data_IF_995904623266
#
_entry.id   IF_995904623266
#
_cell.length_a   1.000
_cell.length_b   1.000
_cell.length_c   1.000
_cell.angle_alpha   90.00
_cell.angle_beta   90.00
_cell.angle_gamma   90.00
#
_symmetry.space_group_name_H-M   'P 1'
#
loop_
_entity.id
_entity.type
_entity.pdbx_description
1 polymer ?
#
# COMPACT_ATOMS: atom_id res chain seq x y z
N UNK A 1 3.50 -31.72 -5.83
CA UNK A 1 3.81 -30.17 -6.81
C UNK A 1 5.24 -29.50 -5.80
N UNK A 2 6.36 -29.07 -6.76
CA UNK A 2 7.29 -28.27 -6.69
C UNK A 2 7.09 -26.86 -6.81
N UNK A 3 7.49 -26.55 -5.46
CA UNK A 3 7.14 -24.88 -5.30
C UNK A 3 8.36 -24.33 -5.39
N UNK A 4 8.43 -23.26 -6.29
CA UNK A 4 9.87 -22.48 -6.48
C UNK A 4 9.73 -21.07 -5.87
N UNK A 5 9.76 -21.13 -4.52
CA UNK A 5 10.12 -20.16 -3.29
C UNK A 5 11.54 -18.82 -4.43
N UNK A 6 11.11 -17.73 -4.44
CA UNK A 6 11.75 -16.89 -4.74
C UNK A 6 13.04 -16.40 -3.65
N UNK A 7 14.16 -15.80 -3.67
CA UNK A 7 15.05 -16.11 -3.10
C UNK A 7 14.90 -15.19 -1.46
N UNK A 8 14.26 -14.20 -1.48
CA UNK A 8 13.94 -13.58 -0.29
C UNK A 8 13.05 -14.17 0.34
N UNK A 9 12.47 -15.57 -0.19
CA UNK A 9 11.56 -16.75 0.91
C UNK A 9 12.60 -17.62 1.09
N UNK A 10 13.20 -17.69 0.70
CA UNK A 10 14.38 -18.71 1.20
C UNK A 10 15.16 -18.29 2.23
N UNK A 11 15.71 -17.21 2.37
CA UNK A 11 16.23 -16.32 3.36
C UNK A 11 15.49 -16.24 4.25
N UNK A 12 14.01 -15.47 4.23
CA UNK A 12 13.15 -15.60 5.30
C UNK A 12 12.78 -16.90 6.09
N UNK A 13 13.17 -17.95 5.24
CA UNK A 13 12.72 -19.34 5.80
C UNK A 13 13.74 -19.48 6.42
N UNK A 14 14.93 -19.36 6.31
CA UNK A 14 16.58 -19.99 6.81
C UNK A 14 16.04 -18.92 8.10
N UNK A 15 16.12 -18.20 7.83
CA UNK A 15 16.44 -17.08 9.21
C UNK A 15 14.85 -17.36 10.28
N UNK A 16 13.79 -17.73 10.01
CA UNK A 16 12.76 -17.79 11.02
C UNK A 16 13.05 -19.20 11.75
N UNK A 17 14.12 -20.56 10.68
CA UNK A 17 14.60 -21.66 11.26
C UNK A 17 15.59 -21.39 12.12
N UNK A 18 16.72 -20.77 11.84
CA UNK A 18 17.63 -20.39 12.58
C UNK A 18 17.53 -19.51 14.19
N UNK A 19 16.56 -18.32 13.62
CA UNK A 19 16.14 -18.00 15.39
C UNK A 19 15.06 -19.35 16.10
N UNK A 20 14.69 -19.80 15.61
CA UNK A 20 13.89 -20.77 16.38
C UNK A 20 14.95 -22.14 16.74
N UNK A 21 16.14 -22.12 16.16
CA UNK A 21 17.12 -23.06 16.32
C UNK A 21 18.05 -22.87 17.35
N UNK A 22 17.99 -21.20 17.27
CA UNK A 22 18.79 -20.51 18.70
C UNK A 22 20.46 -20.50 17.85
N UNK A 23 20.44 -20.69 16.61
CA UNK A 23 21.92 -20.96 16.33
C UNK A 23 22.20 -20.80 14.81
N UNK A 24 23.32 -20.24 14.38
CA UNK A 24 23.68 -20.05 13.08
C UNK A 24 23.71 -21.40 12.43
N UNK A 25 23.37 -21.40 10.83
CA UNK A 25 23.50 -23.03 10.66
C UNK A 25 24.67 -22.71 9.46
N UNK A 26 25.90 -23.52 9.47
CA UNK A 26 26.77 -23.03 8.58
C UNK A 26 27.45 -24.36 8.06
N UNK A 27 27.48 -25.98 8.74
CA UNK A 27 28.15 -26.94 8.84
C UNK A 27 27.31 -28.14 8.50
N UNK A 28 28.01 -28.86 7.90
CA UNK A 28 26.62 -30.06 7.63
C UNK A 28 26.28 -30.62 8.86
N UNK A 29 27.29 -31.03 9.88
CA UNK A 29 26.96 -31.45 10.95
C UNK A 29 25.80 -30.51 11.79
N UNK A 30 25.81 -28.65 11.25
CA UNK A 30 24.29 -28.24 11.91
C UNK A 30 23.12 -29.19 11.07
N UNK A 31 23.24 -29.11 9.63
CA UNK A 31 22.17 -29.65 9.19
C UNK A 31 21.73 -31.34 9.20
N UNK A 32 22.65 -32.05 10.04
CA UNK A 32 21.71 -33.46 10.40
C UNK A 32 21.32 -32.85 11.84
N UNK A 33 21.69 -32.38 12.45
CA UNK A 33 21.27 -31.89 14.17
C UNK A 33 19.93 -31.25 13.93
N UNK A 34 19.49 -30.28 12.79
CA UNK A 34 18.75 -29.85 12.69
C UNK A 34 17.40 -30.70 12.30
N UNK A 35 17.64 -31.59 11.08
CA UNK A 35 17.09 -32.55 10.86
C UNK A 35 16.71 -33.35 11.54
N UNK A 36 17.01 -33.90 12.47
CA UNK A 36 17.15 -34.80 13.99
C UNK A 36 16.06 -33.99 14.74
N UNK A 37 16.26 -32.47 14.89
CA UNK A 37 15.18 -31.73 15.63
C UNK A 37 13.68 -31.48 15.33
N UNK A 38 14.04 -31.53 13.76
CA UNK A 38 12.78 -31.44 12.73
C UNK A 38 11.78 -32.84 12.79
N UNK A 39 12.52 -33.73 13.07
CA UNK A 39 11.84 -34.84 12.63
C UNK A 39 11.23 -35.12 14.30
N UNK A 40 12.13 -34.66 15.20
CA UNK A 40 11.45 -34.77 16.95
C UNK A 40 10.53 -33.83 17.07
N UNK A 41 10.14 -32.42 16.84
CA UNK A 41 9.46 -31.45 16.79
C UNK A 41 8.09 -31.71 15.68
N UNK A 42 8.41 -32.11 14.70
CA UNK A 42 7.06 -32.35 13.78
C UNK A 42 6.88 -33.62 13.31
N UNK A 43 7.63 -34.72 14.11
CA UNK A 43 7.52 -36.06 13.21
C UNK A 43 7.71 -36.50 11.93
N UNK A 44 8.38 -35.08 10.89
CA UNK A 44 8.61 -34.93 9.17
C UNK A 44 9.63 -34.99 9.14
N UNK A 45 10.54 -36.11 8.37
CA UNK A 45 11.29 -36.40 7.66
C UNK A 45 12.28 -34.86 6.82
N UNK A 46 12.84 -34.52 7.48
CA UNK A 46 13.60 -33.92 6.19
C UNK A 46 15.05 -34.56 5.65
N UNK A 47 16.12 -34.30 4.78
CA UNK A 47 17.32 -34.98 4.65
C UNK A 47 18.31 -33.96 4.69
N UNK A 48 19.04 -34.13 5.30
CA UNK A 48 20.31 -33.21 5.79
C UNK A 48 20.93 -33.03 4.40
N UNK A 49 20.83 -33.55 3.97
CA UNK A 49 21.54 -33.28 2.09
C UNK A 49 20.25 -31.89 1.64
N UNK A 50 19.07 -31.93 1.66
CA UNK A 50 17.85 -31.05 1.25
C UNK A 50 18.29 -29.94 2.15
N UNK A 51 18.95 -29.53 3.50
CA UNK A 51 18.39 -28.74 4.26
C UNK A 51 20.25 -27.97 3.88
N UNK A 52 21.26 -28.69 3.41
CA UNK A 52 22.41 -28.23 3.03
C UNK A 52 22.23 -27.22 2.09
N UNK A 53 21.22 -27.61 0.72
CA UNK A 53 21.05 -27.13 -0.12
C UNK A 53 19.88 -25.76 0.14
N UNK A 54 19.26 -25.80 1.00
CA UNK A 54 18.20 -24.94 1.56
C UNK A 54 19.36 -24.15 2.19
N UNK A 55 20.17 -24.33 3.12
CA UNK A 55 21.03 -23.33 3.44
C UNK A 55 21.75 -22.79 2.73
N UNK A 56 22.21 -22.97 1.63
CA UNK A 56 23.30 -22.32 0.65
C UNK A 56 24.57 -23.54 1.05
N UNK A 57 24.63 -24.44 1.73
CA UNK A 57 26.68 -24.75 2.04
C UNK A 57 26.62 -25.52 0.86
N UNK A 58 25.73 -26.05 -0.10
CA UNK A 58 25.79 -26.59 -1.48
C UNK A 58 24.85 -25.82 -2.65
N UNK A 59 25.68 -25.22 -3.24
CA UNK A 59 25.07 -24.89 -4.67
C UNK A 59 23.81 -25.74 -5.60
N UNK A 60 22.18 -24.70 -5.34
CA UNK A 60 21.53 -25.53 -6.17
C UNK A 60 20.63 -24.14 -6.65
N UNK A 61 20.04 -24.81 -7.62
CA UNK A 61 19.61 -23.56 -8.49
C UNK A 61 18.04 -24.50 -9.14
N UNK A 62 17.47 -25.96 -8.23
CA UNK A 62 16.30 -26.30 -8.28
C UNK A 62 15.23 -25.80 -7.21
N UNK A 63 13.87 -26.69 -7.55
CA UNK A 63 12.71 -26.14 -6.37
C UNK A 63 12.96 -27.50 -5.37
N UNK A 64 12.02 -26.78 -4.36
CA UNK A 64 12.07 -27.57 -3.45
C UNK A 64 10.67 -28.54 -3.29
N UNK A 65 10.77 -29.76 -3.10
CA UNK A 65 9.00 -30.03 -2.61
C UNK A 65 8.61 -29.20 -1.62
N UNK A 66 6.96 -29.17 -2.04
CA UNK A 66 5.90 -28.18 -1.09
C UNK A 66 6.29 -29.56 0.06
N UNK A 67 6.18 -30.67 0.60
CA UNK A 67 6.09 -31.11 1.82
C UNK A 67 7.59 -30.87 2.68
N UNK A 68 8.69 -30.84 1.76
CA UNK A 68 9.58 -30.24 2.78
C UNK A 68 9.75 -28.66 3.31
N UNK A 69 8.57 -27.59 2.67
CA UNK A 69 8.81 -26.69 2.62
C UNK A 69 7.55 -26.80 4.36
N UNK A 70 6.37 -27.33 4.09
CA UNK A 70 5.29 -27.76 4.88
C UNK A 70 6.04 -28.15 6.50
N UNK A 71 6.77 -29.07 5.94
CA UNK A 71 7.61 -29.93 7.59
C UNK A 71 8.25 -28.62 7.64
N UNK A 72 9.22 -27.72 7.29
CA UNK A 72 9.89 -26.71 8.01
C UNK A 72 9.02 -25.43 7.98
N UNK A 73 7.79 -24.99 7.64
CA UNK A 73 6.85 -24.20 8.30
C UNK A 73 6.08 -24.31 9.53
N UNK A 74 5.91 -25.90 10.00
CA UNK A 74 5.55 -26.78 11.22
C UNK A 74 6.80 -26.43 11.88
N UNK A 75 7.84 -27.04 11.91
CA UNK A 75 9.27 -26.29 12.87
C UNK A 75 9.11 -25.15 13.02
N UNK A 76 8.62 -24.44 12.26
CA UNK A 76 9.00 -22.76 12.25
C UNK A 76 7.51 -22.27 13.57
N UNK A 77 6.80 -23.12 13.43
CA UNK A 77 5.38 -22.74 14.21
C UNK A 77 4.44 -22.75 13.35
N UNK A 78 4.04 -22.88 12.50
CA UNK A 78 3.47 -22.55 11.43
C UNK A 78 2.47 -23.84 10.66
N UNK A 79 1.27 -23.45 10.66
CA UNK A 79 0.61 -24.85 10.16
C UNK A 79 0.97 -25.47 8.49
N UNK A 80 1.44 -24.17 7.46
CA UNK A 80 1.83 -24.88 6.37
C UNK A 80 3.03 -23.52 5.55
N UNK A 81 3.75 -24.06 4.85
CA UNK A 81 4.41 -23.01 4.20
C UNK A 81 3.89 -21.83 3.53
N UNK A 82 2.65 -21.83 2.97
CA UNK A 82 1.69 -20.93 2.90
C UNK A 82 1.55 -19.94 3.74
N UNK A 83 1.01 -20.27 5.25
CA UNK A 83 0.64 -19.33 6.46
C UNK A 83 2.57 -19.16 6.75
N UNK A 84 3.17 -19.35 6.81
CA UNK A 84 4.72 -19.05 7.54
C UNK A 84 5.06 -17.73 5.72
N UNK A 85 4.64 -17.84 4.93
CA UNK A 85 4.94 -17.07 3.59
C UNK A 85 3.78 -15.82 3.96
N UNK A 86 2.72 -16.20 4.40
CA UNK A 86 1.65 -15.14 4.38
C UNK A 86 2.09 -14.16 6.26
N UNK A 87 2.88 -14.83 7.14
CA UNK A 87 3.39 -14.29 7.71
C UNK A 87 4.37 -13.31 7.91
N UNK A 88 5.24 -13.95 6.67
CA UNK A 88 6.39 -13.01 6.32
C UNK A 88 6.10 -11.88 5.50
N UNK A 89 4.84 -12.43 5.04
CA UNK A 89 4.54 -11.08 3.65
C UNK A 89 3.54 -10.02 4.88
N UNK A 90 3.07 -10.31 5.72
CA UNK A 90 2.67 -9.89 6.63
C UNK A 90 3.17 -8.61 7.66
N UNK A 91 4.95 -9.23 8.09
CA UNK A 91 5.46 -8.16 8.81
C UNK A 91 6.49 -7.93 7.88
N UNK A 92 6.54 -6.68 7.62
CA UNK A 92 7.37 -5.78 6.68
C UNK A 92 8.62 -6.04 6.43
N UNK A 93 9.57 -7.46 6.33
CA UNK A 93 10.41 -8.04 6.05
C UNK A 93 11.85 -7.52 5.05
N UNK A 94 10.67 -6.88 3.85
CA UNK A 94 10.86 -7.09 2.87
C UNK A 94 11.93 -5.42 2.79
N UNK A 95 12.19 -4.64 3.90
CA UNK A 95 13.66 -3.63 3.80
C UNK A 95 14.44 -4.67 4.58
N UNK A 96 14.43 -5.63 5.44
CA UNK A 96 15.25 -5.84 6.30
C UNK A 96 15.92 -7.44 5.02
N UNK A 97 15.23 -7.94 4.10
CA UNK A 97 15.61 -8.85 3.49
C UNK A 97 16.55 -8.35 1.80
N UNK A 98 15.90 -6.72 1.56
CA UNK A 98 16.67 -5.59 0.54
C UNK A 98 18.04 -5.39 1.16
N UNK A 99 18.12 -5.19 2.46
CA UNK A 99 19.15 -4.93 3.09
C UNK A 99 20.48 -5.92 3.12
N UNK A 100 20.00 -7.14 3.95
CA UNK A 100 20.77 -8.26 3.65
C UNK A 100 20.91 -8.67 2.21
N UNK A 101 20.16 -8.29 0.80
CA UNK A 101 21.18 -8.84 -0.62
C UNK A 101 21.93 -7.82 -0.56
N UNK A 102 21.85 -6.85 -0.18
CA UNK A 102 23.35 -5.31 -0.34
C UNK A 102 24.55 -6.17 0.43
N UNK A 103 24.44 -6.86 1.30
CA UNK A 103 25.50 -7.55 2.19
C UNK A 103 26.13 -8.93 1.10
N UNK A 104 25.12 -9.01 0.32
CA UNK A 104 26.03 -10.30 -0.83
C UNK A 104 26.96 -9.98 -1.69
N UNK A 105 26.70 -8.07 -1.88
CA UNK A 105 27.84 -8.42 -3.00
C UNK A 105 27.47 -8.87 -4.22
N UNK A 106 25.97 -8.63 -4.46
CA UNK A 106 25.49 -8.84 -5.76
C UNK A 106 25.28 -7.56 -6.63
N UNK A 107 26.07 -7.66 -7.96
CA UNK A 107 26.31 -5.99 -8.55
C UNK A 107 24.88 -6.06 -9.26
N UNK A 108 23.96 -5.89 -8.11
CA UNK A 108 22.53 -5.36 -8.99
C UNK A 108 22.23 -4.09 -9.54
N UNK A 109 22.31 -4.33 -10.95
CA UNK A 109 22.46 -3.02 -11.80
C UNK A 109 21.03 -3.21 -12.75
N UNK A 110 21.37 -2.22 -13.27
CA UNK A 110 19.23 -1.84 -14.14
C UNK A 110 19.44 -2.91 -15.29
N UNK A 111 20.47 -3.88 -15.82
CA UNK A 111 20.45 -5.17 -16.39
C UNK A 111 19.56 -6.04 -16.14
N UNK A 112 20.62 -6.25 -14.70
CA UNK A 112 19.78 -7.32 -14.00
C UNK A 112 18.08 -7.32 -13.60
N UNK A 113 17.57 -6.25 -13.34
CA UNK A 113 16.59 -5.85 -12.47
C UNK A 113 15.67 -6.42 -13.95
N UNK A 114 15.53 -5.72 -15.08
CA UNK A 114 15.11 -5.66 -16.34
C UNK A 114 14.95 -6.92 -16.78
N UNK A 115 16.23 -7.70 -17.04
CA UNK A 115 16.05 -9.36 -17.07
C UNK A 115 15.05 -10.02 -16.19
N UNK A 116 15.53 -10.00 -14.98
CA UNK A 116 14.40 -10.69 -13.88
C UNK A 116 13.07 -10.29 -13.94
N UNK A 117 13.04 -8.87 -13.89
CA UNK A 117 11.28 -8.86 -14.57
C UNK A 117 10.79 -9.50 -16.21
N UNK A 118 11.61 -9.40 -16.83
CA UNK A 118 11.45 -10.07 -18.23
C UNK A 118 10.78 -11.66 -18.19
N UNK A 119 11.29 -12.48 -17.05
CA UNK A 119 11.27 -13.72 -16.79
C UNK A 119 10.15 -13.75 -16.17
N UNK A 120 9.94 -12.80 -15.26
CA UNK A 120 8.50 -13.24 -14.51
C UNK A 120 8.24 -11.78 -13.13
N UNK A 121 7.78 -10.86 -13.55
CA UNK A 121 7.31 -9.91 -12.24
C UNK A 121 7.24 -10.64 -11.00
N UNK A 122 8.25 -10.60 -10.34
CA UNK A 122 7.69 -11.11 -8.39
C UNK A 122 8.18 -9.87 -7.57
N UNK A 123 7.71 -9.93 -5.95
CA UNK A 123 7.69 -8.69 -5.57
C UNK A 123 9.25 -7.98 -5.40
N UNK A 124 10.41 -9.37 -5.08
CA UNK A 124 11.49 -9.13 -4.73
C UNK A 124 12.51 -8.35 -5.61
N UNK A 125 11.92 -8.34 -7.17
CA UNK A 125 12.40 -8.21 -8.02
C UNK A 125 12.16 -6.57 -8.30
N UNK A 126 10.45 -6.37 -7.44
CA UNK A 126 10.14 -4.85 -8.13
C UNK A 126 10.94 -3.71 -6.75
N UNK A 127 10.97 -4.27 -5.47
CA UNK A 127 11.37 -3.84 -4.04
C UNK A 127 13.23 -3.46 -4.39
N UNK A 128 13.63 -4.17 -4.96
CA UNK A 128 15.44 -4.19 -5.27
C UNK A 128 15.01 -2.89 -6.46
N UNK A 129 14.40 -3.01 -7.54
CA UNK A 129 13.93 -1.87 -8.74
C UNK A 129 13.96 -0.64 -7.23
N UNK A 130 13.40 -0.23 -7.08
CA UNK A 130 12.43 0.47 -5.50
C UNK A 130 13.50 0.72 -4.83
N UNK A 131 14.76 0.31 -4.35
CA UNK A 131 15.34 0.42 -3.61
C UNK A 131 16.58 1.17 -4.12
N UNK A 132 17.05 0.78 -5.30
CA UNK A 132 17.90 1.23 -6.38
C UNK A 132 17.35 2.35 -6.66
N UNK A 133 16.33 2.62 -7.04
CA UNK A 133 15.61 4.04 -7.45
C UNK A 133 16.02 4.99 -6.35
N UNK A 134 15.56 4.53 -5.34
CA UNK A 134 15.40 5.83 -3.68
C UNK A 134 17.55 5.85 -3.66
N UNK A 135 18.41 5.04 -4.13
CA UNK A 135 20.07 5.22 -3.69
C UNK A 135 20.32 6.31 -4.82
N UNK A 136 19.92 6.15 -6.58
CA UNK A 136 20.36 6.93 -7.44
C UNK A 136 19.85 8.53 -7.31
N UNK A 137 18.19 8.24 -6.81
CA UNK A 137 17.49 9.77 -6.73
C UNK A 137 18.11 10.44 -5.81
N UNK A 138 19.09 9.96 -3.79
CA UNK A 138 19.99 10.58 -2.99
C UNK A 138 20.83 10.98 -4.06
N UNK A 139 21.61 10.00 -4.58
CA UNK A 139 22.82 10.41 -5.51
C UNK A 139 22.68 11.35 -6.38
N UNK A 140 21.38 12.30 -6.83
CA UNK A 140 21.21 13.06 -7.85
C UNK A 140 21.19 12.55 -9.23
N UNK A 141 21.56 11.06 -9.59
CA UNK A 141 21.51 10.31 -10.81
C UNK A 141 19.97 10.30 -11.80
N UNK A 142 19.21 11.43 -12.10
CA UNK A 142 18.14 11.50 -12.28
C UNK A 142 18.07 10.61 -13.69
N UNK A 143 18.81 10.55 -14.69
CA UNK A 143 18.97 9.88 -15.40
C UNK A 143 18.82 8.43 -15.43
N UNK A 144 19.02 7.44 -14.12
CA UNK A 144 19.13 6.32 -14.20
C UNK A 144 17.76 6.62 -13.52
N UNK A 145 17.06 7.40 -12.23
CA UNK A 145 15.73 6.80 -11.66
C UNK A 145 15.07 7.01 -13.14
N UNK A 146 15.03 7.62 -14.28
CA UNK A 146 14.01 7.49 -15.42
C UNK A 146 14.41 6.41 -15.93
N UNK A 147 15.27 5.60 -16.37
CA UNK A 147 15.41 4.14 -16.75
C UNK A 147 15.04 3.36 -16.22
N UNK A 148 15.05 3.13 -14.80
CA UNK A 148 14.67 2.29 -13.38
C UNK A 148 13.45 2.43 -14.01
N UNK A 149 12.53 3.52 -13.27
CA UNK A 149 11.02 3.49 -13.73
C UNK A 149 10.35 3.12 -15.13
N UNK A 150 10.84 3.34 -15.76
CA UNK A 150 10.79 2.97 -17.61
C UNK A 150 11.15 1.28 -17.15
N UNK A 151 11.88 0.50 -16.69
CA UNK A 151 11.97 -0.37 -16.51
C UNK A 151 10.66 -1.43 -15.84
N UNK A 152 10.18 -0.67 -14.92
CA UNK A 152 8.72 -0.78 -14.20
C UNK A 152 7.43 -0.70 -14.75
N UNK A 153 7.81 -0.50 -16.29
CA UNK A 153 6.46 0.07 -16.98
C UNK A 153 5.29 -1.16 -17.42
N UNK A 154 6.22 -2.53 -17.52
CA UNK A 154 5.48 -3.84 -17.71
C UNK A 154 4.40 -3.93 -15.80
N UNK A 155 4.54 -3.26 -14.79
CA UNK A 155 3.66 -2.80 -13.82
C UNK A 155 2.10 -2.44 -14.11
N UNK A 156 2.61 -1.00 -14.93
CA UNK A 156 1.39 -0.33 -14.98
C UNK A 156 0.71 -1.08 -16.14
N UNK A 157 1.16 -1.48 -17.72
CA UNK A 157 0.75 -2.21 -18.71
C UNK A 157 -0.64 -2.92 -18.06
N UNK A 158 -0.08 -3.72 -16.94
CA UNK A 158 -0.99 -4.84 -16.03
C UNK A 158 -1.19 -4.50 -15.03
N UNK A 159 -1.76 -2.84 -14.82
CA UNK A 159 -1.88 -2.38 -13.32
C UNK A 159 -2.77 -3.36 -12.48
N UNK A 160 -4.18 -3.76 -12.90
CA UNK A 160 -4.80 -4.69 -11.83
C UNK A 160 -4.33 -5.98 -11.68
N UNK A 161 -3.71 -6.61 -12.09
CA UNK A 161 -3.00 -8.11 -12.13
C UNK A 161 -1.93 -8.03 -11.25
N UNK A 162 -0.97 -6.65 -10.76
CA UNK A 162 0.01 -6.45 -10.27
C UNK A 162 -0.70 -5.19 -8.97
N UNK A 163 -1.38 -4.91 -8.54
CA UNK A 163 -2.21 -3.72 -7.63
C UNK A 163 -1.85 -3.91 -6.78
N UNK A 164 -1.23 -4.91 -5.75
CA UNK A 164 -0.70 -5.29 -4.57
C UNK A 164 0.53 -4.62 -4.65
N UNK A 165 1.46 -5.39 -5.35
CA UNK A 165 2.65 -4.90 -5.73
C UNK A 165 2.85 -3.48 -6.20
N UNK A 166 2.54 -2.97 -6.63
CA UNK A 166 2.59 -1.54 -7.34
C UNK A 166 2.11 -0.27 -6.15
N UNK A 167 0.90 -1.06 -5.35
CA UNK A 167 1.17 -0.37 -3.83
C UNK A 167 1.86 -0.12 -2.78
N UNK A 168 2.62 -1.66 -2.94
CA UNK A 168 4.06 -1.84 -1.78
C UNK A 168 4.76 -0.50 -2.47
N UNK A 169 5.46 -1.10 -3.69
CA UNK A 169 6.75 -0.40 -4.15
C UNK A 169 5.89 1.48 -4.37
N UNK A 170 5.21 2.06 -4.39
CA UNK A 170 4.63 3.75 -4.09
C UNK A 170 4.35 3.89 -2.82
N UNK A 171 4.05 2.87 -1.47
CA UNK A 171 4.39 3.50 -0.05
C UNK A 171 5.82 3.37 0.13
N UNK A 172 6.89 2.59 -0.25
CA UNK A 172 8.17 2.49 -0.19
C UNK A 172 9.00 3.85 -0.64
N UNK A 173 8.47 4.47 -2.28
CA UNK A 173 9.44 5.44 -2.83
C UNK A 173 8.97 6.71 -2.99
N UNK A 174 7.78 6.53 -2.66
CA UNK A 174 6.54 8.12 -2.77
C UNK A 174 7.45 8.99 -2.12
N UNK A 175 7.18 8.87 -0.73
CA UNK A 175 7.68 9.83 0.21
C UNK A 175 9.04 10.76 -0.11
N UNK A 176 10.17 10.15 -1.30
CA UNK A 176 11.43 10.36 -0.95
C UNK A 176 10.93 11.02 -2.51
N UNK A 177 10.21 10.92 -3.54
CA UNK A 177 9.77 11.41 -4.90
C UNK A 177 9.42 12.40 -4.40
N UNK A 178 8.21 12.71 -3.42
CA UNK A 178 7.56 14.17 -3.27
C UNK A 178 8.70 15.19 -2.18
N UNK A 179 9.40 15.14 -2.25
CA UNK A 179 10.25 15.72 -1.36
C UNK A 179 11.46 16.15 -2.66
N UNK A 180 11.29 15.96 -4.05
CA UNK A 180 11.79 16.27 -5.21
C UNK A 180 11.34 17.53 -5.57
N UNK A 181 12.27 18.90 -5.79
CA UNK A 181 12.10 20.18 -5.63
C UNK A 181 12.62 20.67 -7.16
N UNK A 182 13.54 19.85 -7.99
CA UNK A 182 13.96 20.39 -9.27
C UNK A 182 12.88 19.82 -10.30
N UNK A 183 11.89 20.88 -10.60
CA UNK A 183 11.09 21.23 -11.76
C UNK A 183 11.02 20.26 -12.94
N UNK A 184 12.82 20.96 -13.34
CA UNK A 184 13.63 19.78 -14.81
C UNK A 184 12.89 18.43 -14.63
N UNK A 185 13.53 17.73 -13.18
CA UNK A 185 13.26 16.51 -13.04
C UNK A 185 12.05 15.55 -12.84
N UNK A 186 11.00 16.62 -12.39
CA UNK A 186 9.68 16.41 -11.82
C UNK A 186 8.95 16.28 -13.50
N UNK A 187 9.09 17.09 -14.09
CA UNK A 187 8.82 17.16 -15.44
C UNK A 187 8.79 16.01 -16.42
N UNK A 188 9.99 15.31 -16.08
CA UNK A 188 10.85 13.75 -17.00
C UNK A 188 10.18 12.81 -16.52
N UNK A 189 9.68 12.81 -14.89
CA UNK A 189 9.06 11.72 -14.28
C UNK A 189 7.97 11.29 -14.77
N UNK A 190 6.98 12.82 -15.11
CA UNK A 190 5.52 12.45 -15.28
C UNK A 190 5.71 12.62 -16.93
N UNK A 191 6.24 12.57 -17.73
CA UNK A 191 6.44 12.75 -19.22
C UNK A 191 6.90 11.25 -19.78
N UNK A 192 8.13 11.04 -19.10
CA UNK A 192 9.00 10.06 -19.82
C UNK A 192 8.53 8.58 -19.20
N UNK A 193 7.74 8.62 -17.94
CA UNK A 193 7.91 7.22 -16.91
C UNK A 193 6.31 7.03 -16.30
N UNK A 194 6.15 5.60 -16.29
CA UNK A 194 5.30 5.22 -15.60
C UNK A 194 4.77 5.91 -13.63
N UNK A 195 5.31 6.62 -13.86
CA UNK A 195 5.63 7.52 -12.20
C UNK A 195 4.01 7.93 -11.79
N UNK A 196 3.35 9.01 -12.72
CA UNK A 196 2.12 9.23 -12.35
C UNK A 196 1.17 7.37 -11.63
N UNK A 197 1.16 6.70 -12.34
CA UNK A 197 0.50 5.17 -12.30
C UNK A 197 0.80 4.37 -11.43
N UNK A 198 2.59 4.21 -10.94
CA UNK A 198 3.04 3.49 -10.44
C UNK A 198 3.32 3.71 -9.03
N UNK A 199 3.25 5.23 -8.61
CA UNK A 199 4.04 5.92 -7.67
C UNK A 199 3.05 6.87 -6.94
N UNK A 200 2.35 8.13 -8.13
CA UNK A 200 1.89 9.22 -7.32
C UNK A 200 0.26 9.08 -7.19
N UNK A 201 -0.25 7.94 -7.91
CA UNK A 201 -1.49 7.67 -8.04
C UNK A 201 -2.36 6.62 -6.50
N UNK A 202 -1.09 6.33 -6.36
CA UNK A 202 -0.93 4.80 -5.12
C UNK A 202 -0.41 5.20 -3.35
N UNK A 203 -0.25 6.22 -3.74
CA UNK A 203 0.72 7.13 -2.29
C UNK A 203 -0.04 8.28 -2.21
N UNK A 204 -1.05 8.86 -1.99
CA UNK A 204 -1.84 10.25 -1.50
C UNK A 204 -1.94 10.62 0.13
N UNK A 205 -0.71 11.28 0.23
CA UNK A 205 -0.81 11.82 1.63
C UNK A 205 -1.42 13.60 1.45
N UNK A 206 -3.16 13.17 1.57
CA UNK A 206 -4.11 14.19 1.00
C UNK A 206 -3.93 15.73 2.05
N UNK A 207 -3.41 15.40 3.04
CA UNK A 207 -2.73 16.13 4.18
C UNK A 207 -1.86 17.06 3.72
N UNK A 208 -1.12 16.89 2.69
CA UNK A 208 0.41 17.77 2.22
C UNK A 208 -0.09 18.11 0.76
N UNK A 209 -1.26 18.21 0.39
CA UNK A 209 -1.64 18.87 -0.68
C UNK A 209 -1.22 20.24 -1.16
N UNK A 210 -1.07 21.13 -0.11
CA UNK A 210 -0.51 22.45 0.27
C UNK A 210 0.59 22.14 -0.14
N UNK A 211 1.68 21.10 0.01
CA UNK A 211 3.18 21.16 -0.10
C UNK A 211 3.55 20.24 -0.83
N UNK A 212 4.46 19.38 -0.98
CA UNK A 212 5.30 18.57 -1.89
C UNK A 212 5.03 17.90 -2.46
N UNK A 213 3.71 16.78 -2.02
CA UNK A 213 2.69 15.90 -2.90
C UNK A 213 1.65 16.91 -3.74
N UNK A 214 0.98 17.98 -2.96
CA UNK A 214 0.27 18.72 -4.38
C UNK A 214 1.12 19.48 -5.29
N UNK A 215 2.12 19.67 -5.17
CA UNK A 215 3.30 20.22 -6.20
C UNK A 215 3.52 18.81 -7.25
N UNK A 216 3.72 17.55 -7.34
CA UNK A 216 3.27 16.48 -8.57
C UNK A 216 1.98 16.81 -8.72
N UNK A 217 0.83 16.78 -8.07
CA UNK A 217 -0.53 16.83 -8.19
C UNK A 217 -0.79 18.01 -9.73
N UNK A 218 -0.05 19.05 -9.07
CA UNK A 218 -0.53 20.35 -10.00
C UNK A 218 0.00 20.06 -11.21
N UNK A 219 1.52 19.33 -10.97
CA UNK A 219 2.18 18.94 -12.47
C UNK A 219 1.61 17.72 -13.17
N UNK A 220 0.91 16.83 -12.52
CA UNK A 220 0.35 16.20 -13.25
C UNK A 220 -1.03 16.77 -14.20
N UNK A 221 -1.81 17.56 -13.67
CA UNK A 221 -2.47 18.44 -14.17
C UNK A 221 -2.49 19.44 -15.24
N UNK A 222 -0.78 19.86 -15.29
CA UNK A 222 -0.82 20.72 -16.18
C UNK A 222 0.21 20.03 -17.51
N UNK A 223 0.79 18.44 -17.40
CA UNK A 223 1.49 18.19 -18.26
C UNK A 223 1.05 16.76 -18.97
N UNK A 224 -0.37 15.99 -18.17
CA UNK A 224 -0.61 15.02 -18.95
C UNK A 224 -2.05 15.38 -19.45
N UNK A 225 -2.18 14.45 -20.18
CA UNK A 225 -3.40 14.76 -21.46
C UNK A 225 -4.40 13.41 -20.87
N UNK A 226 -3.96 12.43 -20.13
CA UNK A 226 -4.91 10.98 -19.78
C UNK A 226 -6.16 11.44 -18.44
N UNK A 227 -7.47 11.29 -19.16
CA UNK A 227 -8.56 11.33 -18.45
C UNK A 227 -8.40 11.43 -16.84
N UNK A 228 -7.89 10.53 -16.69
CA UNK A 228 -7.91 9.61 -15.60
C UNK A 228 -6.75 10.15 -14.52
N UNK A 229 -5.67 10.35 -15.05
CA UNK A 229 -4.84 11.68 -14.60
C UNK A 229 -5.44 12.78 -13.96
N UNK A 230 -6.41 13.65 -15.11
CA UNK A 230 -6.50 14.82 -15.02
C UNK A 230 -7.67 15.03 -13.47
N UNK A 231 -8.76 13.90 -14.31
CA UNK A 231 -9.61 13.55 -13.07
C UNK A 231 -9.46 13.53 -11.11
N UNK A 232 -8.36 12.62 -11.47
CA UNK A 232 -7.41 12.19 -10.30
C UNK A 232 -6.90 13.59 -9.44
N UNK A 233 -6.32 14.53 -10.12
CA UNK A 233 -5.58 15.23 -9.98
C UNK A 233 -6.20 16.93 -9.58
N UNK A 234 -7.41 17.12 -10.72
CA UNK A 234 -8.61 17.72 -10.24
C UNK A 234 -9.33 17.30 -8.99
N UNK A 235 -9.55 16.16 -8.75
CA UNK A 235 -10.15 15.80 -7.96
C UNK A 235 -9.71 16.44 -6.41
N UNK A 236 -8.08 15.42 -6.26
CA UNK A 236 -7.33 15.93 -5.36
C UNK A 236 -7.39 17.41 -4.94
N UNK A 237 -7.26 18.36 -5.92
CA UNK A 237 -7.34 19.58 -5.58
C UNK A 237 -8.63 20.61 -5.51
N UNK A 238 -9.77 20.03 -5.50
CA UNK A 238 -10.74 20.64 -5.38
C UNK A 238 -11.09 20.04 -4.07
N UNK A 239 -11.00 18.76 -3.62
CA UNK A 239 -10.93 18.62 -2.42
C UNK A 239 -9.98 19.60 -1.18
N UNK A 240 -8.72 20.17 -2.15
CA UNK A 240 -8.18 20.53 -0.66
C UNK A 240 -8.31 21.99 -0.83
N UNK A 241 -9.21 22.72 -1.88
CA UNK A 241 -9.85 23.71 -2.20
C UNK A 241 -11.12 23.85 -1.11
N UNK A 242 -11.68 22.93 -1.39
CA UNK A 242 -12.64 22.76 -0.23
C UNK A 242 -12.61 22.70 1.29
N UNK A 243 -11.19 22.19 1.29
CA UNK A 243 -10.82 21.92 2.51
C UNK A 243 -10.13 23.70 3.73
N UNK A 244 -9.67 24.32 2.58
CA UNK A 244 -9.44 25.75 2.80
C UNK A 244 -10.38 26.66 3.02
N UNK A 245 -11.87 26.33 2.38
CA UNK A 245 -13.09 26.86 1.86
C UNK A 245 -12.99 27.57 0.69
N UNK A 246 -12.42 27.28 0.15
CA UNK A 246 -12.48 27.73 -1.56
C UNK A 246 -13.53 27.46 -2.55
N UNK A 247 -14.63 27.58 -2.15
CA UNK A 247 -15.16 27.19 -3.00
C UNK A 247 -15.73 27.10 -4.37
N UNK A 248 -15.12 28.43 -4.98
CA UNK A 248 -14.75 28.79 -6.43
C UNK A 248 -13.82 27.90 -7.48
N UNK A 249 -12.47 27.72 -6.35
CA UNK A 249 -11.61 27.01 -7.22
C UNK A 249 -11.66 25.35 -6.97
N UNK A 250 -12.71 25.25 -5.61
CA UNK A 250 -13.33 23.44 -5.87
C UNK A 250 -14.23 23.48 -6.97
N UNK A 251 -14.96 24.57 -7.36
CA UNK A 251 -15.97 24.51 -8.56
C UNK A 251 -15.02 23.99 -9.51
N UNK A 252 -14.28 25.27 -10.62
CA UNK A 252 -13.37 25.20 -11.57
C UNK A 252 -13.31 23.53 -11.65
N UNK A 253 -12.06 23.58 -10.53
CA UNK A 253 -11.50 22.03 -10.73
C UNK A 253 -12.45 20.83 -11.52
N UNK A 254 -13.34 20.36 -9.92
CA UNK A 254 -14.36 19.71 -11.29
C UNK A 254 -15.14 20.13 -12.16
N UNK A 255 -15.16 21.02 -12.21
CA UNK A 255 -15.68 21.55 -13.47
C UNK A 255 -15.18 21.01 -15.22
N UNK A 256 -13.46 20.85 -14.41
CA UNK A 256 -12.15 20.14 -15.70
C UNK A 256 -12.09 18.69 -15.94
N UNK A 257 -13.23 18.23 -15.00
CA UNK A 257 -13.04 16.80 -14.87
C UNK A 257 -14.73 16.05 -15.74
N UNK A 258 -13.77 15.19 -16.52
CA UNK A 258 -14.54 14.69 -17.74
C UNK A 258 -15.39 13.59 -16.83
N UNK A 259 -16.88 13.78 -16.62
CA UNK A 259 -17.77 12.87 -16.23
C UNK A 259 -18.93 11.72 -16.83
N UNK A 260 -17.89 11.90 -18.34
CA UNK A 260 -18.53 10.71 -19.25
C UNK A 260 -18.20 9.78 -18.99
N UNK A 261 -16.98 9.69 -18.40
CA UNK A 261 -16.09 8.47 -18.45
C UNK A 261 -16.97 7.07 -17.05
N UNK A 262 -16.31 6.40 -17.17
CA UNK A 262 -16.23 5.67 -16.14
C UNK A 262 -14.70 5.52 -15.20
N UNK A 263 -14.26 5.98 -13.85
CA UNK A 263 -13.22 5.70 -13.18
C UNK A 263 -13.48 4.82 -12.14
N UNK A 264 -11.66 4.56 -11.97
CA UNK A 264 -11.99 3.38 -10.43
C UNK A 264 -12.75 3.68 -9.05
N UNK A 265 -13.41 2.82 -8.82
CA UNK A 265 -13.96 2.78 -7.39
C UNK A 265 -14.20 4.39 -6.73
N UNK A 266 -12.69 4.15 -5.70
CA UNK A 266 -12.01 5.23 -5.34
C UNK A 266 -12.51 6.62 -5.89
N UNK A 267 -11.85 6.80 -6.86
CA UNK A 267 -11.70 8.16 -7.86
C UNK A 267 -13.36 8.68 -7.74
N UNK A 268 -14.01 7.83 -8.60
CA UNK A 268 -15.54 7.78 -8.77
C UNK A 268 -15.88 8.44 -8.05
N UNK A 269 -16.39 7.35 -6.41
CA UNK A 269 -16.96 8.03 -5.25
C UNK A 269 -16.02 9.36 -4.89
N UNK A 270 -14.71 9.65 -4.94
CA UNK A 270 -14.85 11.08 -4.78
C UNK A 270 -14.94 12.04 -5.47
N UNK A 271 -14.92 11.85 -6.66
CA UNK A 271 -15.65 12.98 -7.48
C UNK A 271 -16.87 13.03 -6.97
N UNK A 272 -17.81 12.05 -6.86
CA UNK A 272 -19.35 12.01 -6.81
C UNK A 272 -19.56 13.13 -5.34
N UNK A 273 -18.84 12.80 -4.45
CA UNK A 273 -18.92 13.32 -3.51
C UNK A 273 -18.46 15.22 -3.49
N UNK A 274 -17.58 14.80 -4.05
CA UNK A 274 -17.36 16.57 -4.25
C UNK A 274 -18.11 16.97 -5.02
N UNK A 275 -18.81 16.27 -5.95
CA UNK A 275 -19.92 17.27 -6.95
C UNK A 275 -21.12 17.39 -6.04
N UNK A 276 -21.76 16.84 -5.39
CA UNK A 276 -22.64 16.99 -3.93
C UNK A 276 -22.17 18.48 -3.38
N UNK A 277 -21.04 18.79 -3.02
CA UNK A 277 -20.75 19.34 -2.53
C UNK A 277 -20.17 20.33 -2.51
N UNK A 278 -20.37 20.82 -3.90
CA UNK A 278 -19.56 21.81 -4.86
C UNK A 278 -21.23 22.37 -5.39
N UNK A 279 -21.90 21.73 -5.71
CA UNK A 279 -23.34 22.00 -6.23
C UNK A 279 -24.78 21.93 -5.61
N UNK A 280 -24.54 22.29 -3.95
CA UNK A 280 -25.39 22.26 -3.38
C UNK A 280 -26.85 22.17 -4.21
N UNK A 281 -27.44 20.87 -4.33
CA UNK A 281 -28.66 20.95 -4.80
C UNK A 281 -29.26 20.34 -3.51
N UNK A 282 -30.50 20.32 -3.29
CA UNK A 282 -31.83 20.09 -2.24
C UNK A 282 -31.65 18.22 -2.51
N UNK A 283 -31.25 17.68 -3.34
CA UNK A 283 -31.08 16.41 -3.40
C UNK A 283 -30.23 15.65 -2.16
N UNK A 284 -30.19 14.44 -1.74
CA UNK A 284 -29.71 14.26 -1.00
C UNK A 284 -28.37 13.75 -1.35
N UNK A 285 -27.23 12.92 -0.74
CA UNK A 285 -25.77 12.82 -0.80
C UNK A 285 -25.98 11.80 -1.86
N UNK A 286 -26.72 10.25 -0.86
CA UNK A 286 -26.78 8.78 -1.45
C UNK A 286 -27.40 9.21 -2.45
N UNK A 287 -28.62 10.12 -3.22
CA UNK A 287 -28.82 10.48 -4.69
C UNK A 287 -27.64 10.47 -5.67
N UNK A 288 -26.47 10.74 -5.29
CA UNK A 288 -25.45 11.15 -5.92
C UNK A 288 -23.88 10.27 -6.04
N UNK A 289 -24.34 9.14 -5.06
CA UNK A 289 -23.24 8.02 -4.82
C UNK A 289 -23.53 6.82 -5.45
N UNK A 290 -23.26 5.94 -6.27
CA UNK A 290 -23.65 4.67 -6.91
C UNK A 290 -22.54 3.94 -6.92
N UNK A 291 -21.97 3.14 -5.85
CA UNK A 291 -21.01 1.90 -5.52
C UNK A 291 -21.42 0.72 -6.25
N UNK A 292 -20.49 0.35 -6.81
CA UNK A 292 -20.71 -1.36 -7.02
C UNK A 292 -21.26 -2.06 -5.81
N UNK A 293 -22.02 -3.09 -6.00
CA UNK A 293 -22.25 -4.13 -4.72
C UNK A 293 -21.02 -4.64 -4.22
N UNK A 294 -20.51 -4.47 -3.22
CA UNK A 294 -19.66 -5.01 -2.53
C UNK A 294 -18.21 -4.19 -2.94
N UNK A 295 -18.33 -3.04 -3.34
CA UNK A 295 -16.93 -1.90 -3.51
C UNK A 295 -17.19 -0.62 -2.51
N UNK A 296 -18.34 -0.78 -1.57
CA UNK A 296 -18.33 0.25 -0.83
C UNK A 296 -17.43 0.93 -0.20
N UNK A 297 -16.42 0.13 0.56
CA UNK A 297 -15.40 0.75 1.52
C UNK A 297 -14.10 1.43 0.20
N UNK A 298 -14.27 0.53 -0.59
CA UNK A 298 -12.87 1.38 -1.61
C UNK A 298 -13.88 2.77 -2.49
N UNK A 299 -15.24 3.09 -2.66
CA UNK A 299 -15.71 4.07 -3.17
C UNK A 299 -15.88 5.04 -2.49
N UNK A 300 -16.20 4.68 -1.18
CA UNK A 300 -16.28 5.99 0.23
C UNK A 300 -14.72 6.37 0.55
N UNK A 301 -14.08 5.22 0.25
CA UNK A 301 -12.44 5.20 1.20
C UNK A 301 -12.00 6.87 0.93
N UNK A 302 -12.19 8.08 0.01
CA UNK A 302 -11.64 9.27 0.16
C UNK A 302 -12.73 10.20 0.09
N UNK A 303 -14.02 10.07 0.21
CA UNK A 303 -15.08 10.55 0.63
C UNK A 303 -15.43 10.84 1.98
N UNK A 304 -15.54 9.36 2.95
CA UNK A 304 -16.11 9.58 4.46
C UNK A 304 -15.10 10.56 4.96
N UNK A 305 -13.74 10.25 5.03
CA UNK A 305 -12.53 11.46 5.89
C UNK A 305 -12.64 12.73 5.26
N UNK A 306 -12.79 12.79 4.26
CA UNK A 306 -12.78 14.49 3.42
C UNK A 306 -14.61 15.49 4.40
N UNK A 307 -15.60 14.24 4.03
CA UNK A 307 -16.89 14.68 5.07
C UNK A 307 -16.71 14.90 6.40
N UNK A 308 -15.84 13.82 7.11
CA UNK A 308 -15.63 14.57 8.62
C UNK A 308 -14.33 15.57 8.73
N UNK A 309 -13.52 15.76 8.04
CA UNK A 309 -13.19 16.95 7.91
C UNK A 309 -13.20 18.34 7.22
N UNK A 310 -14.54 18.38 6.66
CA UNK A 310 -15.19 19.22 6.46
C UNK A 310 -16.90 19.38 7.38
N UNK A 311 -16.41 18.24 8.88
CA UNK A 311 -17.84 18.50 9.59
C UNK A 311 -19.45 18.19 9.40
N UNK A 312 -19.22 17.49 8.30
CA UNK A 312 -20.33 16.98 7.61
C UNK A 312 -21.19 15.85 8.12
N UNK A 313 -21.96 16.45 8.86
CA UNK A 313 -22.67 15.20 10.06
C UNK A 313 -23.92 14.81 9.16
N UNK A 314 -24.67 15.43 8.83
CA UNK A 314 -26.27 15.02 8.07
C UNK A 314 -25.69 14.16 6.94
N UNK A 315 -24.52 14.70 5.92
CA UNK A 315 -23.90 14.07 5.17
C UNK A 315 -23.63 12.46 5.28
N UNK A 316 -22.57 12.31 6.43
CA UNK A 316 -21.88 10.96 6.92
C UNK A 316 -23.38 10.35 7.26
N UNK A 317 -23.64 10.53 8.38
CA UNK A 317 -25.04 10.07 8.80
C UNK A 317 -26.03 9.34 7.60
N UNK A 318 -26.34 10.45 6.13
CA UNK A 318 -27.45 9.21 5.79
C UNK A 318 -26.44 8.86 4.88
N UNK A 319 -24.82 8.48 4.71
CA UNK A 319 -24.66 7.29 3.92
C UNK A 319 -24.48 6.16 5.34
N UNK A 320 -24.25 6.63 6.15
CA UNK A 320 -24.51 5.05 7.46
C UNK A 320 -25.91 4.59 7.57
N UNK A 321 -26.33 5.56 6.95
CA UNK A 321 -28.05 4.46 6.86
C UNK A 321 -28.44 3.84 6.16
N UNK A 322 -27.72 4.41 4.55
CA UNK A 322 -27.94 3.48 3.40
C UNK A 322 -27.00 2.81 2.97
N UNK A 323 -25.82 2.19 3.04
CA UNK A 323 -24.90 1.51 2.82
C UNK A 323 -24.12 1.00 3.83
N UNK A 324 -23.66 -0.38 3.56
CA UNK A 324 -23.31 -1.04 4.45
C UNK A 324 -21.90 -1.39 4.62
N UNK A 325 -21.20 -0.43 5.30
CA UNK A 325 -19.54 -1.06 5.27
C UNK A 325 -19.57 -1.95 6.40
N UNK A 326 -19.60 -2.83 7.02
CA UNK A 326 -19.69 -3.63 8.23
C UNK A 326 -19.60 -5.19 7.99
N UNK A 327 -20.61 -5.25 6.82
CA UNK A 327 -20.82 -6.62 6.63
C UNK A 327 -19.69 -7.75 5.75
N UNK A 328 -18.62 -6.72 5.14
CA UNK A 328 -17.41 -7.26 4.37
C UNK A 328 -16.45 -7.70 5.15
N UNK A 329 -15.59 -8.75 5.89
CA UNK A 329 -14.26 -8.55 6.48
C UNK A 329 -13.33 -8.85 5.10
N UNK A 330 -13.00 -8.00 4.74
CA UNK A 330 -11.85 -7.99 3.61
C UNK A 330 -10.40 -8.63 4.27
N UNK A 331 -9.83 -9.04 2.91
CA UNK A 331 -8.84 -9.79 3.85
C UNK A 331 -7.52 -8.67 3.30
N UNK A 332 -7.60 -7.80 2.33
CA UNK A 332 -6.91 -6.33 1.66
C UNK A 332 -6.40 -5.33 2.77
N UNK A 333 -5.11 -5.40 3.64
CA UNK A 333 -4.81 -4.19 4.51
C UNK A 333 -4.99 -2.96 3.99
N UNK A 334 -5.30 -2.74 2.52
CA UNK A 334 -5.54 -1.05 2.10
C UNK A 334 -7.41 -1.21 2.44
N UNK A 335 -7.84 -1.72 2.14
CA UNK A 335 -9.71 -1.55 2.78
C UNK A 335 -9.17 -1.91 4.03
N UNK A 336 -8.74 -2.62 4.78
CA UNK A 336 -8.58 -2.86 6.02
C UNK A 336 -8.49 -1.15 6.87
N UNK A 337 -7.17 -0.29 6.16
CA UNK A 337 -7.35 0.82 6.41
C UNK A 337 -8.69 2.08 6.43
N UNK A 338 -8.87 1.70 4.85
CA UNK A 338 -10.08 2.64 4.60
C UNK A 338 -11.19 2.35 5.12
N UNK A 339 -11.59 1.12 5.64
CA UNK A 339 -12.58 0.34 6.42
C UNK A 339 -12.22 1.26 8.31
N UNK A 340 -11.07 1.18 8.85
CA UNK A 340 -10.71 1.54 9.89
C UNK A 340 -10.65 3.18 10.14
N UNK A 341 -10.99 3.75 8.77
CA UNK A 341 -11.04 5.38 9.10
C UNK A 341 -12.87 5.76 8.39
N UNK A 342 -13.55 4.40 8.20
CA UNK A 342 -14.94 4.69 8.57
C UNK A 342 -15.22 4.56 9.96
N UNK A 343 -14.62 3.16 10.80
CA UNK A 343 -15.39 3.00 11.83
C UNK A 343 -14.42 4.45 12.99
N UNK A 344 -13.48 4.89 12.58
CA UNK A 344 -13.33 6.47 12.98
C UNK A 344 -14.17 7.15 12.98
N UNK A 345 -14.84 7.32 11.38
CA UNK A 345 -16.13 8.40 11.31
C UNK A 345 -17.23 8.40 11.74
N UNK A 346 -17.54 6.64 12.20
CA UNK A 346 -19.21 6.30 12.92
C UNK A 346 -18.54 6.74 14.53
N UNK A 347 -17.32 6.72 15.22
CA UNK A 347 -17.28 7.45 16.14
C UNK A 347 -17.24 8.45 16.28
N UNK A 348 -16.86 9.91 15.29
CA UNK A 348 -17.31 10.80 15.20
C UNK A 348 -18.65 11.51 14.67
N UNK A 349 -19.78 10.40 14.31
CA UNK A 349 -21.19 10.34 14.38
C UNK A 349 -21.54 10.38 15.74
N UNK A 350 -21.02 8.86 16.56
CA UNK A 350 -21.82 8.82 17.75
C UNK A 350 -21.22 10.24 18.92
N UNK A 351 -19.91 10.79 18.53
CA UNK A 351 -19.71 11.37 19.45
C UNK A 351 -20.61 12.80 19.59
N UNK A 352 -20.66 13.49 18.31
CA UNK A 352 -21.91 14.21 17.56
C UNK A 352 -23.51 14.19 18.46
N UNK A 353 -23.38 12.82 18.39
CA UNK A 353 -24.72 12.43 18.72
C UNK A 353 -24.74 12.11 20.44
N UNK A 354 -24.02 12.82 21.14
CA UNK A 354 -23.87 12.46 22.64
C UNK A 354 -23.55 10.79 23.10
N UNK A 355 -23.47 10.15 22.38
CA UNK A 355 -22.80 8.34 22.19
C UNK A 355 -21.47 8.16 23.18
N UNK A 356 -21.12 9.35 23.93
CA UNK A 356 -19.91 9.13 24.20
C UNK A 356 -19.11 7.84 24.09
N UNK A 357 -19.81 6.66 25.33
CA UNK A 357 -19.11 5.76 25.46
C UNK A 357 -18.90 4.98 24.19
N UNK A 358 -19.84 4.99 22.95
CA UNK A 358 -19.83 4.29 21.85
C UNK A 358 -18.09 4.85 21.08
N UNK A 359 -18.45 5.92 21.19
CA UNK A 359 -17.20 7.14 20.34
C UNK A 359 -16.05 6.62 20.74
N UNK A 360 -15.97 6.47 22.20
CA UNK A 360 -14.77 6.01 23.24
C UNK A 360 -14.42 4.55 23.04
N UNK A 361 -15.10 3.36 23.35
CA UNK A 361 -14.99 2.40 22.45
C UNK A 361 -14.39 1.84 21.28
N UNK A 362 -14.98 2.80 20.41
CA UNK A 362 -14.19 2.98 18.65
C UNK A 362 -12.58 3.61 18.99
N UNK A 363 -12.56 4.87 19.49
CA UNK A 363 -11.54 5.23 19.43
C UNK A 363 -10.27 4.92 20.00
N UNK A 364 -10.41 3.79 21.32
CA UNK A 364 -9.30 3.22 21.84
C UNK A 364 -8.95 1.79 21.12
N UNK A 365 -9.76 1.08 20.05
CA UNK A 365 -9.64 0.34 19.43
C UNK A 365 -8.44 1.03 18.43
N UNK A 366 -8.31 2.58 17.89
CA UNK A 366 -7.48 2.43 16.76
C UNK A 366 -6.63 3.42 17.16
N UNK A 367 -6.18 3.50 18.69
CA UNK A 367 -5.12 4.47 19.08
C UNK A 367 -4.04 3.67 19.05
N UNK A 368 -3.68 2.52 18.78
CA UNK A 368 -2.84 1.71 18.90
C UNK A 368 -2.38 1.05 17.30
N UNK A 369 -3.09 1.57 16.35
CA UNK A 369 -3.08 1.14 15.29
C UNK A 369 -1.94 2.09 14.40
N UNK A 370 -1.11 0.79 13.59
CA UNK A 370 -0.10 1.45 12.91
C UNK A 370 -0.74 1.59 11.18
N UNK A 371 -0.46 2.70 10.81
CA UNK A 371 -1.35 3.79 9.42
C UNK A 371 0.14 3.67 8.80
N UNK A 372 -0.57 2.83 7.76
CA UNK A 372 -0.08 4.13 6.15
C UNK A 372 0.58 5.20 6.64
N UNK A 373 1.93 5.47 5.91
CA UNK A 373 2.14 6.85 6.25
C UNK A 373 1.42 8.08 5.50
N UNK A 374 0.74 7.98 4.39
CA UNK A 374 -0.18 8.57 3.54
C UNK A 374 -1.71 8.65 4.46
N UNK A 375 -1.85 7.88 4.75
CA UNK A 375 -3.37 7.42 6.01
C UNK A 375 -3.11 8.00 7.51
N UNK A 376 -1.79 8.13 7.76
CA UNK A 376 -1.39 8.31 9.31
C UNK A 376 -2.11 9.81 9.66
N UNK A 377 -1.76 11.25 8.59
CA UNK A 377 -2.02 12.43 9.19
C UNK A 377 -3.66 12.79 9.07
N UNK A 378 -4.18 12.04 8.41
CA UNK A 378 -6.10 12.58 8.09
C UNK A 378 -6.56 11.64 9.03
N UNK A 379 -5.96 10.32 9.38
CA UNK A 379 -6.68 9.52 10.08
C UNK A 379 -6.38 10.16 12.00
N UNK A 380 -5.35 10.46 12.16
CA UNK A 380 -4.73 10.99 13.60
C UNK A 380 -6.06 12.57 13.80
N UNK A 381 -6.24 13.19 12.19
CA UNK A 381 -7.15 14.63 12.61
C UNK A 381 -8.50 14.15 12.91
N UNK A 382 -8.90 12.83 12.20
CA UNK A 382 -10.27 12.66 12.37
C UNK A 382 -10.46 11.93 13.42
N UNK A 383 -9.15 11.51 14.53
CA UNK A 383 -9.50 10.67 15.75
C UNK A 383 -9.55 12.00 16.90
N UNK A 384 -8.66 13.14 16.47
CA UNK A 384 -8.52 14.35 16.86
C UNK A 384 -10.07 15.19 17.36
N UNK A 385 -10.57 15.26 15.88
CA UNK A 385 -11.89 15.74 15.46
C UNK A 385 -13.04 15.29 16.61
N UNK A 386 -13.23 13.65 16.50
CA UNK A 386 -13.81 12.95 17.25
C UNK A 386 -13.31 13.30 18.93
N UNK A 387 -12.35 13.32 19.50
CA UNK A 387 -11.73 13.67 20.52
C UNK A 387 -12.52 15.10 21.49
N UNK A 388 -12.44 15.91 20.33
CA UNK A 388 -13.14 17.29 20.57
C UNK A 388 -14.34 17.12 21.26
N UNK A 389 -14.87 16.61 19.88
CA UNK A 389 -16.52 16.53 20.33
C UNK A 389 -16.92 15.59 21.59
N UNK A 390 -15.96 14.95 21.69
CA UNK A 390 -16.14 13.98 23.21
C UNK A 390 -15.86 14.82 24.58
N UNK A 391 -15.27 15.66 24.50
CA UNK A 391 -14.72 16.68 25.45
C UNK A 391 -13.71 16.27 25.98
N UNK A 392 -12.63 15.69 25.41
CA UNK A 392 -11.02 15.19 25.51
C UNK A 392 -10.20 15.85 24.83
N UNK A 393 -9.64 16.92 25.27
CA UNK A 393 -8.35 17.52 24.80
C UNK A 393 -6.98 16.80 25.69
#
# INVERSE_FOLDING_TARGET
MNVKLSQSFLVAFRDEIQKIWGTKITTQRDCIDLAAAILLKTNSKVGSHTLRRLFGIVEWNGEFRKTTLDALARYAGESSSNDLIRRIQDQENLVEILVKLQVEKVDIDEYFIKQSLDEGVTMEDVMMAAHMILIRLEQGDHDRVIRMLQTLKKLDEKRTHYYSISSVLAHYVAPKFHQVKDESFINRLITETPYLNLVLSFYAPIMDLGGDFGRHVRKMVELSNEDEHQAYGHSLLASHALTEGDHITAKQHLHSINRDRDYFSILQGRIDVLFYLTNKNTSSIVSHCRPSPGEEIFYFKAGIPMLVLLEKEDEVQELFEHFDFFSDSSLHWLQQSSQNQIHIAQAWLFARQNQVEKARAIIEQYESTIWPSDYKPISDKMIQLTRSEMNEL
#
